data_IF_763103333639
#
_entry.id   IF_763103333639
#
_cell.length_a   1.000
_cell.length_b   1.000
_cell.length_c   1.000
_cell.angle_alpha   90.00
_cell.angle_beta   90.00
_cell.angle_gamma   90.00
#
_symmetry.space_group_name_H-M   'P 1'
#
loop_
_entity.id
_entity.type
_entity.pdbx_description
1 polymer ?
#
# COMPACT_ATOMS: atom_id res chain seq x y z
N UNK A 1 20.39 -8.58 4.43
CA UNK A 1 19.96 -8.50 5.46
C UNK A 1 18.68 -9.28 5.68
N UNK A 2 17.60 -9.21 5.31
CA UNK A 2 16.48 -9.94 5.75
C UNK A 2 16.58 -11.56 5.86
N UNK A 3 17.69 -12.61 5.12
CA UNK A 3 17.88 -13.55 5.75
C UNK A 3 18.89 -14.02 6.72
N UNK A 4 19.84 -13.19 7.28
CA UNK A 4 19.75 -12.62 9.07
C UNK A 4 19.14 -13.04 10.01
N UNK A 5 17.87 -12.13 9.52
CA UNK A 5 16.86 -11.96 10.24
C UNK A 5 15.50 -13.20 10.35
N UNK A 6 15.81 -14.36 9.57
CA UNK A 6 15.55 -15.86 9.41
C UNK A 6 13.52 -15.07 8.03
N UNK A 7 14.21 -14.25 7.67
CA UNK A 7 13.57 -13.57 6.48
C UNK A 7 13.48 -13.93 4.94
N UNK A 8 12.69 -15.14 4.36
CA UNK A 8 13.41 -15.74 3.18
C UNK A 8 12.38 -15.74 2.03
N UNK A 9 11.36 -14.48 2.29
CA UNK A 9 10.75 -13.95 1.13
C UNK A 9 10.25 -12.54 1.39
N UNK A 10 10.58 -12.04 0.53
CA UNK A 10 10.12 -10.07 0.64
C UNK A 10 9.76 -9.86 -0.38
N UNK A 11 8.20 -9.11 -0.35
CA UNK A 11 7.57 -7.96 -1.06
C UNK A 11 8.08 -6.67 -0.98
N UNK A 12 8.41 -6.46 -2.52
CA UNK A 12 9.12 -5.64 -2.89
C UNK A 12 8.06 -4.18 -3.52
N UNK A 13 7.84 -3.45 -3.25
CA UNK A 13 7.27 -2.21 -3.36
C UNK A 13 7.49 -1.84 -4.86
N UNK A 14 6.39 -0.62 -5.46
CA UNK A 14 6.54 -0.45 -6.50
C UNK A 14 7.16 1.20 -6.26
N UNK A 15 7.06 1.68 -5.24
CA UNK A 15 7.57 3.04 -5.40
C UNK A 15 8.98 3.38 -5.27
N UNK A 16 9.69 2.58 -6.33
CA UNK A 16 11.24 3.14 -6.34
C UNK A 16 11.07 3.58 -7.64
N UNK A 17 12.32 4.15 -8.28
CA UNK A 17 12.58 5.00 -9.35
C UNK A 17 13.72 4.47 -10.51
N UNK A 18 12.96 4.18 -11.31
CA UNK A 18 11.17 4.45 -11.73
C UNK A 18 10.16 3.48 -11.08
N UNK A 19 8.85 4.32 -10.82
CA UNK A 19 8.38 3.19 -10.19
C UNK A 19 7.61 1.97 -11.02
N UNK A 20 7.49 0.93 -10.59
CA UNK A 20 7.02 0.04 -11.04
C UNK A 20 5.57 -0.20 -11.34
N UNK A 21 5.20 0.64 -12.37
CA UNK A 21 3.51 0.92 -12.78
C UNK A 21 3.50 0.84 -14.50
N UNK A 22 4.52 -0.27 -14.92
CA UNK A 22 4.28 -0.97 -16.42
C UNK A 22 5.46 -2.34 -16.20
N UNK A 23 4.55 -3.10 -17.20
CA UNK A 23 4.96 -4.36 -17.08
C UNK A 23 6.54 -3.88 -17.73
N UNK A 24 7.19 -3.63 -18.65
CA UNK A 24 8.55 -3.04 -18.74
C UNK A 24 9.43 -2.91 -17.71
N UNK A 25 9.22 -1.92 -16.89
CA UNK A 25 10.01 -1.78 -15.56
C UNK A 25 10.11 -3.06 -14.71
N UNK A 26 8.64 -3.54 -14.73
CA UNK A 26 8.55 -4.71 -13.45
C UNK A 26 9.30 -5.62 -13.85
N UNK A 27 9.67 -5.79 -15.58
CA UNK A 27 10.76 -7.44 -15.84
C UNK A 27 12.01 -6.88 -15.67
N UNK A 28 12.08 -5.46 -16.56
CA UNK A 28 13.43 -4.77 -15.92
C UNK A 28 13.84 -5.40 -14.44
N UNK A 29 13.19 -4.76 -13.28
CA UNK A 29 13.44 -5.40 -11.89
C UNK A 29 13.71 -7.05 -11.69
N UNK A 30 12.76 -7.34 -12.07
CA UNK A 30 12.81 -8.62 -12.34
C UNK A 30 14.11 -9.44 -12.93
N UNK A 31 14.70 -9.16 -14.01
CA UNK A 31 15.69 -9.25 -14.58
C UNK A 31 17.32 -9.01 -13.47
N UNK A 32 16.86 -7.83 -12.82
CA UNK A 32 17.93 -7.69 -11.50
C UNK A 32 18.32 -8.63 -10.23
N UNK A 33 17.42 -8.92 -9.96
CA UNK A 33 16.85 -9.90 -9.07
C UNK A 33 17.66 -11.15 -8.85
N UNK A 34 17.80 -11.71 -9.62
CA UNK A 34 19.07 -12.66 -9.51
C UNK A 34 20.25 -12.28 -9.25
N UNK A 35 20.95 -13.39 -8.26
CA UNK A 35 22.41 -12.86 -8.21
C UNK A 35 22.68 -11.65 -7.05
N UNK A 36 21.50 -11.36 -6.95
CA UNK A 36 21.62 -9.85 -6.02
C UNK A 36 20.59 -9.95 -4.32
N UNK A 37 19.71 -10.41 -4.59
CA UNK A 37 19.03 -10.85 -3.58
C UNK A 37 19.27 -12.16 -2.80
N UNK A 38 19.51 -12.34 -1.78
CA UNK A 38 20.14 -13.53 -1.29
C UNK A 38 18.17 -14.44 -0.45
N UNK A 39 17.33 -13.72 -1.00
CA UNK A 39 16.14 -13.79 -0.48
C UNK A 39 14.86 -14.47 -1.65
N UNK A 40 14.10 -15.08 -1.99
CA UNK A 40 13.16 -14.79 -2.89
C UNK A 40 12.29 -13.74 -2.63
N UNK A 41 11.77 -13.18 -3.98
CA UNK A 41 11.66 -12.03 -4.14
C UNK A 41 10.15 -11.98 -4.85
N UNK A 42 9.07 -11.26 -4.51
CA UNK A 42 7.89 -10.97 -4.82
C UNK A 42 7.52 -9.70 -5.68
N UNK A 43 7.61 -9.25 -6.46
CA UNK A 43 7.61 -8.06 -7.11
C UNK A 43 5.85 -7.95 -7.16
N UNK A 44 5.66 -6.14 -6.69
CA UNK A 44 4.63 -5.75 -6.71
C UNK A 44 3.98 -4.44 -7.68
N UNK A 45 3.61 -4.10 -8.31
CA UNK A 45 3.07 -3.33 -9.11
C UNK A 45 2.48 -2.13 -8.46
N UNK A 46 1.96 -1.16 -9.28
CA UNK A 46 1.38 0.01 -8.84
C UNK A 46 0.74 0.06 -9.74
N UNK A 47 -0.60 0.73 -9.61
CA UNK A 47 -1.73 0.73 -10.48
C UNK A 47 -1.36 1.41 -11.62
N UNK A 48 -0.77 2.12 -12.15
CA UNK A 48 -0.08 2.90 -13.14
C UNK A 48 -1.40 3.31 -14.11
N UNK A 49 -1.22 3.71 -15.36
CA UNK A 49 -2.57 3.75 -16.12
C UNK A 49 -3.61 2.41 -16.24
N UNK A 50 -4.90 2.93 -16.06
CA UNK A 50 -6.07 1.58 -16.11
C UNK A 50 -5.89 0.70 -17.11
N UNK A 51 -5.31 1.22 -18.31
CA UNK A 51 -4.63 0.06 -19.63
C UNK A 51 -4.11 -0.87 -19.23
N UNK A 52 -2.79 -0.79 -18.51
CA UNK A 52 -1.71 -1.57 -17.86
C UNK A 52 -1.99 -2.39 -17.21
N UNK A 53 -3.25 -2.25 -16.16
CA UNK A 53 -3.42 -3.21 -14.90
C UNK A 53 -3.71 -4.56 -15.55
N UNK A 54 -4.28 -5.08 -17.02
CA UNK A 54 -4.34 -6.96 -17.14
C UNK A 54 -3.04 -6.82 -17.48
N UNK A 55 -2.01 -6.49 -18.60
CA UNK A 55 -0.88 -6.89 -18.55
C UNK A 55 0.03 -6.89 -17.73
N UNK A 56 0.39 -6.06 -16.16
CA UNK A 56 0.90 -5.73 -15.14
C UNK A 56 0.30 -7.68 -14.58
N UNK A 57 -0.79 -7.73 -14.32
CA UNK A 57 -1.68 -8.83 -13.78
C UNK A 57 -1.05 -10.20 -14.16
N UNK A 58 -0.49 -10.31 -15.60
CA UNK A 58 0.38 -11.08 -15.90
C UNK A 58 1.81 -11.73 -15.59
N UNK A 59 2.11 -10.57 -14.89
CA UNK A 59 3.61 -10.88 -14.23
C UNK A 59 3.89 -10.21 -13.01
N UNK A 60 2.75 -9.55 -12.20
CA UNK A 60 2.95 -8.87 -10.95
C UNK A 60 2.50 -10.15 -10.00
N UNK A 61 3.05 -10.19 -8.58
CA UNK A 61 2.47 -10.79 -7.66
C UNK A 61 1.62 -10.47 -6.59
N UNK A 62 1.05 -9.13 -7.09
CA UNK A 62 0.49 -8.49 -6.18
C UNK A 62 0.43 -7.04 -6.60
N UNK A 63 -0.73 -6.17 -6.60
CA UNK A 63 -0.73 -4.81 -6.50
C UNK A 63 -0.87 -4.03 -5.25
N UNK A 64 -0.10 -2.71 -5.25
CA UNK A 64 -0.18 -1.63 -4.76
C UNK A 64 -1.00 -0.70 -4.80
N UNK A 65 -1.47 -0.25 -3.83
CA UNK A 65 -2.54 0.95 -4.26
C UNK A 65 -2.01 2.02 -2.88
N UNK A 66 -1.85 3.40 -3.07
CA UNK A 66 -1.80 4.90 -2.45
C UNK A 66 -3.13 5.27 -2.48
N UNK A 67 -3.59 5.52 -1.22
CA UNK A 67 -4.81 6.45 -1.42
C UNK A 67 -4.39 7.92 -0.69
N UNK A 68 -2.69 8.09 -0.08
CA UNK A 68 -2.38 9.12 0.06
C UNK A 68 -1.36 9.48 -1.12
N UNK A 69 -0.59 10.80 -1.29
CA UNK A 69 0.47 10.88 -1.75
C UNK A 69 1.78 10.57 -0.80
N UNK A 70 2.73 9.71 -1.11
CA UNK A 70 4.03 8.92 -1.02
C UNK A 70 4.89 9.48 -2.09
N UNK A 71 6.14 9.11 -1.79
CA UNK A 71 7.63 9.41 -2.22
C UNK A 71 7.76 8.31 -3.64
N UNK A 72 8.12 8.78 -4.94
CA UNK A 72 8.51 7.77 -5.79
C UNK A 72 7.18 7.46 -6.83
N UNK A 73 6.11 7.40 -6.41
CA UNK A 73 4.86 7.19 -7.33
C UNK A 73 4.07 8.44 -7.41
N UNK A 74 2.88 8.24 -8.83
CA UNK A 74 2.28 8.93 -9.33
C UNK A 74 0.67 9.14 -8.34
N UNK A 75 0.18 10.24 -8.35
CA UNK A 75 -0.92 10.90 -7.28
C UNK A 75 -1.70 9.92 -7.00
N UNK A 76 -2.35 9.69 -5.84
CA UNK A 76 -3.39 9.00 -5.39
C UNK A 76 -4.41 8.84 -6.49
N UNK A 77 -5.37 7.57 -6.48
CA UNK A 77 -6.50 7.62 -8.02
C UNK A 77 -7.56 8.47 -7.13
N UNK A 78 -8.16 9.13 -7.87
CA UNK A 78 -8.90 10.52 -7.27
C UNK A 78 -10.03 9.69 -6.45
N UNK A 79 -10.46 9.99 -5.52
CA UNK A 79 -11.92 9.76 -4.91
C UNK A 79 -13.21 8.99 -5.76
N UNK A 80 -13.41 9.69 -6.52
CA UNK A 80 -14.58 9.14 -7.23
C UNK A 80 -14.12 7.52 -8.49
N UNK A 81 -12.75 7.54 -8.77
CA UNK A 81 -12.45 6.84 -9.42
C UNK A 81 -11.90 5.89 -8.78
N UNK A 82 -11.78 5.91 -7.49
CA UNK A 82 -11.55 4.47 -6.38
C UNK A 82 -12.61 3.24 -6.35
N UNK A 83 -13.55 3.29 -6.64
CA UNK A 83 -15.15 2.02 -6.40
C UNK A 83 -14.40 1.55 -7.67
N UNK A 84 -14.22 2.18 -9.22
CA UNK A 84 -13.83 1.56 -10.40
C UNK A 84 -12.60 1.04 -10.52
N UNK A 85 -11.57 1.56 -9.85
CA UNK A 85 -10.29 1.13 -9.76
C UNK A 85 -10.44 -0.25 -8.88
N UNK A 86 -10.88 -0.32 -8.06
CA UNK A 86 -11.51 -1.67 -7.10
C UNK A 86 -12.32 -2.85 -7.93
N UNK A 87 -13.32 -2.37 -8.30
CA UNK A 87 -13.94 -3.34 -9.91
C UNK A 87 -12.84 -3.87 -10.50
N UNK A 88 -12.07 -2.83 -10.96
CA UNK A 88 -10.95 -3.35 -11.94
C UNK A 88 -10.17 -4.37 -11.75
N UNK A 89 -9.58 -4.37 -10.28
CA UNK A 89 -8.92 -4.78 -9.53
C UNK A 89 -9.19 -6.26 -9.46
N UNK A 90 -10.59 -6.26 -9.04
CA UNK A 90 -11.58 -7.72 -8.74
C UNK A 90 -11.03 -8.38 -9.54
N UNK A 91 -11.11 -7.98 -10.64
CA UNK A 91 -11.31 -9.03 -12.05
C UNK A 91 -9.99 -9.11 -12.27
N UNK A 92 -8.92 -9.09 -11.42
CA UNK A 92 -7.53 -9.03 -11.80
C UNK A 92 -7.27 -10.58 -11.16
N UNK A 93 -8.00 -11.38 -10.17
CA UNK A 93 -7.64 -12.05 -9.00
C UNK A 93 -6.46 -12.26 -8.59
N UNK A 94 -5.57 -11.08 -8.32
CA UNK A 94 -4.34 -10.60 -7.62
C UNK A 94 -4.96 -10.35 -6.26
N UNK A 95 -3.55 -10.23 -5.01
CA UNK A 95 -3.74 -9.64 -3.88
C UNK A 95 -3.60 -8.30 -4.15
N UNK A 96 -4.03 -7.09 -3.46
CA UNK A 96 -4.48 -5.80 -3.08
C UNK A 96 -3.64 -5.31 -2.19
N UNK A 97 -2.90 -4.77 -2.18
CA UNK A 97 -2.11 -4.04 -0.34
C UNK A 97 -2.59 -2.45 -0.68
N UNK A 98 -3.10 -1.89 0.50
CA UNK A 98 -3.42 -0.56 0.36
C UNK A 98 -2.49 -0.24 1.41
N UNK A 99 -1.98 1.10 1.01
CA UNK A 99 -2.11 2.55 1.86
C UNK A 99 -3.06 3.03 2.00
N UNK A 100 -3.47 2.80 3.45
CA UNK A 100 -5.20 3.81 3.95
C UNK A 100 -4.88 4.97 4.34
N UNK A 101 -4.57 5.80 3.89
CA UNK A 101 -4.92 7.25 4.36
C UNK A 101 -5.72 8.24 3.53
N UNK A 102 -6.71 9.30 3.74
CA UNK A 102 -7.44 10.06 3.08
C UNK A 102 -7.04 11.40 3.48
N UNK A 103 -6.31 11.78 2.28
CA UNK A 103 -5.67 13.65 2.33
C UNK A 103 -6.71 14.24 2.42
N UNK A 104 -8.11 14.01 2.30
CA UNK A 104 -8.99 14.96 2.63
C UNK A 104 -9.57 15.05 4.26
N UNK A 105 -8.35 14.58 5.26
CA UNK A 105 -8.54 14.35 6.46
C UNK A 105 -7.28 15.00 7.04
N UNK A 106 -6.19 14.96 6.29
CA UNK A 106 -4.71 15.87 6.50
C UNK A 106 -4.39 17.19 7.35
N UNK A 107 -4.45 17.42 7.99
CA UNK A 107 -4.28 18.73 8.43
C UNK A 107 -2.76 19.62 7.72
N UNK A 108 -3.89 20.52 7.33
CA UNK A 108 -2.53 21.74 6.73
C UNK A 108 -2.04 22.85 7.88
N UNK A 109 -0.69 22.59 7.26
CA UNK A 109 0.41 23.23 8.25
C UNK A 109 2.03 23.23 7.60
N UNK A 110 2.47 24.31 8.18
CA UNK A 110 3.91 24.22 7.21
C UNK A 110 4.35 22.49 7.11
N UNK A 111 5.79 22.32 6.29
CA UNK A 111 6.44 21.09 6.28
C UNK A 111 6.84 20.18 7.71
N UNK A 112 6.32 18.94 7.76
CA UNK A 112 6.40 18.49 8.85
C UNK A 112 7.99 17.91 9.17
N UNK A 113 9.00 18.41 10.27
CA UNK A 113 10.44 18.45 10.70
C UNK A 113 10.56 17.63 11.63
N UNK A 114 9.83 16.75 12.50
CA UNK A 114 9.69 15.82 13.63
C UNK A 114 8.67 14.60 13.47
N UNK A 115 8.76 13.46 13.89
CA UNK A 115 7.62 12.51 14.10
C UNK A 115 6.03 12.76 14.58
N UNK A 116 6.50 13.61 15.26
CA UNK A 116 4.87 14.56 16.24
C UNK A 116 4.52 15.59 15.62
N UNK A 117 5.32 16.02 14.66
CA UNK A 117 4.63 16.89 13.32
C UNK A 117 4.03 16.31 12.24
N UNK A 118 4.72 15.09 11.73
CA UNK A 118 3.83 13.84 10.98
C UNK A 118 2.98 13.46 11.66
N UNK A 119 2.67 13.31 12.83
CA UNK A 119 1.53 12.12 13.50
C UNK A 119 0.46 13.53 13.67
N UNK A 120 0.65 14.79 13.10
CA UNK A 120 -0.58 15.79 14.10
C UNK A 120 -1.07 15.99 12.14
N UNK A 121 -0.25 15.84 11.30
CA UNK A 121 -0.12 16.14 9.76
C UNK A 121 -1.27 15.05 9.47
N UNK A 122 -1.43 13.99 9.83
CA UNK A 122 -1.75 12.99 9.32
C UNK A 122 -2.53 11.88 10.65
N UNK A 123 -3.19 12.59 10.86
CA UNK A 123 -4.17 11.65 12.11
C UNK A 123 -4.89 10.87 12.07
N UNK A 124 -5.33 9.85 12.93
CA UNK A 124 -6.12 8.70 12.55
C UNK A 124 -7.36 8.69 12.30
N UNK A 125 -7.68 9.77 12.13
CA UNK A 125 -8.94 10.11 11.32
C UNK A 125 -9.03 10.03 9.93
N UNK A 126 -7.32 10.27 9.40
CA UNK A 126 -7.39 9.82 7.79
C UNK A 126 -7.18 8.43 7.68
N UNK A 127 -6.82 7.54 8.16
CA UNK A 127 -6.73 5.83 8.02
C UNK A 127 -8.26 5.40 7.89
N UNK A 128 -8.80 6.09 9.52
CA UNK A 128 -10.44 5.33 9.33
C UNK A 128 -11.10 5.83 8.42
N UNK A 129 -10.96 7.34 7.92
CA UNK A 129 -11.83 7.98 6.76
C UNK A 129 -11.54 7.21 5.26
N UNK A 130 -10.20 6.93 5.04
CA UNK A 130 -9.31 5.70 3.64
C UNK A 130 -10.16 3.99 4.21
N UNK A 131 -10.39 3.69 4.91
CA UNK A 131 -11.14 2.26 5.27
C UNK A 131 -12.32 2.42 5.40
N UNK A 132 -13.08 3.57 5.49
CA UNK A 132 -14.25 3.42 5.14
C UNK A 132 -14.99 3.50 3.58
N UNK A 133 -14.15 4.11 2.87
CA UNK A 133 -14.24 4.09 1.84
C UNK A 133 -13.68 2.66 1.23
N UNK A 134 -12.75 1.70 1.59
CA UNK A 134 -12.70 0.66 1.36
C UNK A 134 -13.31 -0.38 1.57
N UNK A 135 -13.75 -0.46 2.73
CA UNK A 135 -14.70 -1.54 3.19
C UNK A 135 -16.06 -1.86 2.63
N UNK A 136 -16.44 -1.10 1.34
CA UNK A 136 -17.43 -1.46 0.66
C UNK A 136 -17.05 -2.01 -1.20
N UNK A 137 -15.22 -2.44 -0.80
CA UNK A 137 -15.22 -2.78 -2.22
C UNK A 137 -15.91 -4.32 -2.82
N UNK A 138 -15.49 -4.83 -3.82
CA UNK A 138 -16.36 -5.78 -4.34
C UNK A 138 -15.58 -7.38 -3.74
N UNK A 139 -17.01 -8.17 -3.23
CA UNK A 139 -16.45 -9.42 -2.66
C UNK A 139 -15.28 -10.57 -3.04
N UNK A 140 -15.18 -10.21 -4.27
CA UNK A 140 -13.98 -10.83 -4.90
C UNK A 140 -12.94 -10.66 -4.83
N UNK A 141 -12.30 -9.26 -4.47
CA UNK A 141 -11.07 -8.21 -4.41
C UNK A 141 -10.19 -8.81 -3.29
N UNK A 142 -9.35 -9.22 -2.84
CA UNK A 142 -8.43 -9.71 -1.98
C UNK A 142 -7.81 -8.67 -1.41
N UNK A 143 -8.51 -7.88 -1.14
CA UNK A 143 -7.95 -6.21 -0.34
C UNK A 143 -7.43 -6.22 1.18
N UNK A 144 -6.08 -6.12 1.01
CA UNK A 144 -4.89 -6.08 2.23
C UNK A 144 -5.11 -4.54 2.79
N UNK A 145 -4.90 -4.54 3.31
CA UNK A 145 -4.96 -2.73 4.41
C UNK A 145 -3.14 -2.51 4.80
N UNK A 146 -2.21 -1.98 4.62
CA UNK A 146 -0.65 -2.42 5.18
C UNK A 146 -0.77 -1.32 6.06
N UNK A 147 0.20 -1.46 7.12
CA UNK A 147 0.89 -0.97 8.41
C UNK A 147 -0.42 -0.35 8.74
N UNK A 148 -0.97 -0.95 9.19
CA UNK A 148 -2.79 -0.45 10.39
C UNK A 148 -1.81 0.00 11.33
N UNK A 149 -2.18 1.14 12.02
CA UNK A 149 -1.56 1.93 13.40
C UNK A 149 -1.64 1.93 14.46
N UNK A 150 -3.59 1.39 14.76
CA UNK A 150 -4.36 1.47 15.61
C UNK A 150 -5.40 0.67 15.46
N UNK A 151 -5.62 0.38 16.99
CA UNK A 151 -6.54 -0.77 17.42
C UNK A 151 -7.95 -0.56 16.61
N UNK A 152 -8.48 0.75 16.61
CA UNK A 152 -9.24 0.76 15.79
C UNK A 152 -9.59 0.73 15.08
N UNK A 153 -9.09 1.04 13.72
CA UNK A 153 -9.16 0.69 12.22
C UNK A 153 -8.51 -1.47 12.77
N UNK A 154 -7.93 -1.62 13.04
CA UNK A 154 -8.08 -3.32 13.14
C UNK A 154 -9.42 -3.61 13.41
N UNK A 155 -10.02 -3.20 14.39
CA UNK A 155 -11.51 -3.49 14.48
C UNK A 155 -12.07 -3.09 13.28
N UNK A 156 -12.23 -2.00 12.47
CA UNK A 156 -13.51 -1.56 11.57
C UNK A 156 -12.76 -2.81 10.54
N UNK A 157 -11.48 -3.04 10.11
CA UNK A 157 -11.34 -4.31 8.95
C UNK A 157 -11.63 -5.08 9.50
N UNK A 158 -11.53 -5.58 10.76
CA UNK A 158 -12.03 -7.26 10.99
C UNK A 158 -13.37 -7.23 10.91
N UNK A 159 -14.36 -6.31 11.11
CA UNK A 159 -15.47 -6.07 11.02
C UNK A 159 -16.11 -6.41 9.53
N UNK A 160 -15.19 -5.83 8.76
CA UNK A 160 -15.35 -5.77 7.30
C UNK A 160 -14.93 -6.97 6.62
N UNK A 161 -14.20 -7.98 7.43
CA UNK A 161 -13.67 -9.01 7.01
C UNK A 161 -12.74 -8.87 5.74
N UNK A 162 -11.65 -7.81 5.90
CA UNK A 162 -10.32 -7.36 5.65
C UNK A 162 -9.35 -7.64 6.03
N UNK A 163 -8.41 -8.18 5.18
CA UNK A 163 -7.08 -8.50 5.93
C UNK A 163 -6.08 -7.36 5.96
N UNK A 164 -5.42 -7.45 7.09
CA UNK A 164 -4.47 -6.09 7.35
C UNK A 164 -3.29 -6.78 8.16
N UNK A 165 -2.03 -5.79 7.88
CA UNK A 165 -0.64 -6.46 8.66
C UNK A 165 -0.67 -4.65 9.86
N UNK A 166 0.30 -5.08 10.67
CA UNK A 166 0.73 -4.16 11.51
C UNK A 166 2.23 -4.41 11.51
N UNK A 167 3.36 -3.18 11.29
CA UNK A 167 4.52 -3.29 11.46
C UNK A 167 5.05 -3.78 13.31
N UNK A 168 6.27 -3.97 13.18
CA UNK A 168 7.34 -4.02 14.08
C UNK A 168 7.21 -2.60 15.16
N UNK A 169 7.13 -1.44 14.64
CA UNK A 169 7.17 0.21 14.79
C UNK A 169 5.94 0.25 15.36
N UNK A 170 5.03 -0.10 14.90
CA UNK A 170 3.36 0.40 15.31
C UNK A 170 3.41 -0.54 16.79
N UNK A 171 3.71 -1.25 16.62
CA UNK A 171 3.29 -2.44 17.99
C UNK A 171 4.34 -2.43 19.15
N UNK A 172 5.70 -1.94 18.94
CA UNK A 172 6.96 -1.99 20.16
C UNK A 172 7.14 -0.49 19.92
N UNK A 173 6.65 1.01 19.19
CA UNK A 173 6.75 1.42 19.23
C UNK A 173 5.99 3.34 20.23
N UNK A 174 6.18 3.78 20.68
CA UNK A 174 5.00 5.10 20.59
C UNK A 174 5.57 6.51 20.54
N UNK A 175 4.95 7.49 20.06
CA UNK A 175 5.33 8.52 20.01
C UNK A 175 5.17 9.58 22.13
N UNK A 176 6.39 9.88 21.81
CA UNK A 176 7.03 10.02 23.70
C UNK A 176 6.27 11.48 23.54
N UNK A 177 5.56 12.29 22.80
CA UNK A 177 4.81 13.66 22.73
C UNK A 177 3.76 13.73 23.17
N UNK A 178 3.26 12.58 23.71
CA UNK A 178 1.76 12.36 24.15
C UNK A 178 2.12 12.45 25.89
#
# INVERSE_FOLDING_TARGET
>A
QAILGGVVLVGEMPNTNPPVDTVEVLEEKARRVPGRAATDVLLYAGIGRPSALRRLATRAGAFKVFLSPTTGVPDPPAPDALPGLLRTLAELELPVSVHAEDPAEFVDGPPPRSPADWNRARPLRAELAAVARLTPSPPRLRLHVAHVTSAAVADALRAAGVSFEATPHHLLLHDRSR
#
